data_IF_609255131125
#
_entry.id   IF_609255131125
#
_cell.length_a   1.000
_cell.length_b   1.000
_cell.length_c   1.000
_cell.angle_alpha   90.00
_cell.angle_beta   90.00
_cell.angle_gamma   90.00
#
_symmetry.space_group_name_H-M   'P 1'
#
loop_
_entity.id
_entity.type
_entity.pdbx_description
1 polymer ?
#
# COMPACT_ATOMS: atom_id res chain seq x y z
N UNK A 1 40.40 36.03 -26.01
CA UNK A 1 38.91 36.50 -24.86
C UNK A 1 37.58 35.69 -25.06
N UNK A 2 37.13 35.32 -26.65
CA UNK A 2 36.64 34.53 -26.97
C UNK A 2 36.45 32.90 -26.44
N UNK A 3 37.60 32.49 -26.05
CA UNK A 3 38.03 30.74 -25.87
C UNK A 3 37.23 30.92 -24.41
N UNK A 4 37.28 31.74 -23.56
CA UNK A 4 37.26 31.84 -22.41
C UNK A 4 36.37 31.68 -22.15
N UNK A 5 35.18 32.63 -22.96
CA UNK A 5 33.49 32.77 -22.90
C UNK A 5 32.96 31.38 -23.56
N UNK A 6 33.40 30.74 -24.37
CA UNK A 6 33.08 29.53 -24.87
C UNK A 6 32.96 28.67 -24.06
N UNK A 7 34.14 28.10 -23.16
CA UNK A 7 34.37 26.96 -21.97
C UNK A 7 33.38 27.76 -20.86
N UNK A 8 32.69 28.82 -20.70
CA UNK A 8 32.19 29.35 -19.07
C UNK A 8 30.54 29.35 -19.91
N UNK A 9 30.11 28.87 -21.39
CA UNK A 9 28.62 28.92 -21.14
C UNK A 9 28.77 27.14 -21.65
N UNK A 10 29.70 26.64 -22.42
CA UNK A 10 29.78 25.20 -21.94
C UNK A 10 29.53 24.68 -20.51
N UNK A 11 30.30 25.54 -19.89
CA UNK A 11 30.32 24.66 -18.28
C UNK A 11 28.80 25.06 -17.61
N UNK A 12 28.38 26.43 -18.33
CA UNK A 12 26.90 26.66 -17.99
C UNK A 12 26.26 25.69 -18.04
N UNK A 13 25.77 25.16 -19.47
CA UNK A 13 24.99 24.58 -20.33
C UNK A 13 25.51 23.08 -19.36
N UNK A 14 26.40 22.73 -19.33
CA UNK A 14 26.97 21.25 -18.90
C UNK A 14 26.23 21.19 -17.07
N UNK A 15 26.86 22.51 -16.62
CA UNK A 15 25.93 22.75 -14.90
C UNK A 15 24.41 22.96 -14.95
N UNK A 16 23.82 23.30 -16.28
CA UNK A 16 22.43 23.32 -16.37
C UNK A 16 21.65 21.98 -16.23
N UNK A 17 22.48 21.05 -17.07
CA UNK A 17 21.89 19.98 -17.25
C UNK A 17 21.86 18.80 -15.92
N UNK A 18 23.09 19.12 -15.32
CA UNK A 18 23.18 18.85 -13.81
C UNK A 18 22.33 19.56 -12.91
N UNK A 19 22.03 20.21 -12.77
CA UNK A 19 21.32 21.25 -11.54
C UNK A 19 19.71 21.08 -11.78
N UNK A 20 18.89 20.48 -13.33
CA UNK A 20 18.06 20.26 -13.71
C UNK A 20 17.65 19.03 -13.80
N UNK A 21 18.49 18.29 -13.75
CA UNK A 21 18.50 16.65 -13.36
C UNK A 21 17.56 16.41 -12.27
N UNK A 22 16.56 16.75 -12.46
CA UNK A 22 15.10 15.49 -12.47
C UNK A 22 15.33 15.35 -11.22
N UNK A 23 13.89 15.28 -10.19
CA UNK A 23 13.72 14.77 -9.31
C UNK A 23 12.74 13.71 -10.26
N UNK A 24 13.88 12.37 -10.31
CA UNK A 24 13.25 10.91 -10.85
C UNK A 24 11.99 10.28 -10.04
N UNK A 25 11.30 10.08 -11.59
CA UNK A 25 10.48 9.79 -10.83
C UNK A 25 9.89 8.75 -10.15
N UNK A 26 10.71 7.88 -10.21
CA UNK A 26 10.89 6.97 -9.30
C UNK A 26 10.97 7.70 -7.33
N UNK A 27 12.09 8.34 -7.79
CA UNK A 27 12.41 8.57 -5.82
C UNK A 27 11.03 9.18 -5.54
N UNK A 28 10.51 9.92 -6.39
CA UNK A 28 8.75 10.54 -5.92
C UNK A 28 7.80 9.18 -5.42
N UNK A 29 7.76 8.33 -6.79
CA UNK A 29 6.82 6.99 -6.29
C UNK A 29 6.92 6.01 -5.14
N UNK A 30 8.80 6.33 -5.25
CA UNK A 30 8.95 5.67 -3.89
C UNK A 30 8.63 5.72 -2.56
N UNK A 31 8.94 7.03 -2.35
CA UNK A 31 7.97 8.28 -1.35
C UNK A 31 6.70 8.01 -1.26
N UNK A 32 6.33 8.15 -2.31
CA UNK A 32 4.26 8.44 -1.80
C UNK A 32 4.17 6.56 -1.47
N UNK A 33 4.82 5.80 -2.08
CA UNK A 33 4.35 4.24 -1.37
C UNK A 33 5.35 4.03 0.05
N UNK A 34 5.89 4.20 0.28
CA UNK A 34 6.59 4.25 1.80
C UNK A 34 5.82 4.81 2.37
N UNK A 35 4.93 6.39 1.80
CA UNK A 35 3.74 7.16 3.07
C UNK A 35 3.14 6.37 2.91
N UNK A 36 2.12 5.86 1.89
CA UNK A 36 1.03 4.97 2.19
C UNK A 36 0.75 3.91 2.81
N UNK A 37 2.14 3.06 2.74
CA UNK A 37 2.36 2.10 3.69
C UNK A 37 2.38 2.41 5.39
N UNK A 38 3.08 3.50 5.60
CA UNK A 38 3.02 3.92 7.20
C UNK A 38 1.62 4.41 7.13
N UNK A 39 0.81 5.31 6.67
CA UNK A 39 -0.46 5.60 6.71
C UNK A 39 -1.07 4.31 6.91
N UNK A 40 -1.45 3.43 6.38
CA UNK A 40 -1.83 2.30 6.15
C UNK A 40 -1.67 0.94 7.82
N UNK A 41 -0.20 1.29 7.93
CA UNK A 41 0.58 0.56 9.23
C UNK A 41 -0.27 1.21 10.30
N UNK A 42 -0.51 2.62 10.17
CA UNK A 42 -0.99 3.69 11.37
C UNK A 42 -2.12 3.36 11.15
N UNK A 43 -3.40 3.64 10.28
CA UNK A 43 -4.30 3.41 10.32
C UNK A 43 -5.19 2.31 11.42
N UNK A 44 -4.30 0.88 10.67
CA UNK A 44 -4.64 -0.35 11.15
C UNK A 44 -4.70 -0.67 12.62
N UNK A 45 -3.37 0.11 13.33
CA UNK A 45 -3.06 0.33 14.60
C UNK A 45 -3.76 1.06 15.67
N UNK A 46 -4.89 1.71 14.75
CA UNK A 46 -6.14 2.35 15.62
C UNK A 46 -7.02 1.88 16.29
N UNK A 47 -7.46 2.11 17.64
CA UNK A 47 -8.39 2.15 18.17
C UNK A 47 -9.97 2.04 17.52
N UNK A 48 -9.87 2.90 17.04
CA UNK A 48 -11.11 3.17 15.82
C UNK A 48 -11.30 2.15 14.72
N UNK A 49 -12.64 1.33 14.99
CA UNK A 49 -12.49 0.20 14.56
C UNK A 49 -12.74 0.72 12.72
N UNK A 50 -13.20 1.34 12.36
CA UNK A 50 -13.59 1.92 11.12
C UNK A 50 -12.52 2.50 10.33
N UNK A 51 -10.89 3.28 11.03
CA UNK A 51 -9.95 3.22 10.48
C UNK A 51 -8.98 1.96 10.03
N UNK A 52 -9.00 0.69 11.20
CA UNK A 52 -8.64 -0.95 11.38
C UNK A 52 -9.35 -1.29 9.56
N UNK A 53 -10.84 -1.06 9.48
CA UNK A 53 -11.31 -1.48 8.35
C UNK A 53 -10.81 -0.44 6.93
N UNK A 54 -10.72 0.54 6.82
CA UNK A 54 -10.68 1.58 5.67
C UNK A 54 -9.14 0.87 5.42
N UNK A 55 -8.13 0.66 6.44
CA UNK A 55 -6.65 0.47 6.20
C UNK A 55 -6.79 -0.92 5.53
N UNK A 56 -7.62 -2.08 5.92
CA UNK A 56 -7.90 -3.19 5.28
C UNK A 56 -7.90 -2.91 4.18
N UNK A 57 -9.38 -2.20 3.70
CA UNK A 57 -9.85 -2.45 2.44
C UNK A 57 -8.72 -1.82 1.32
N UNK A 58 -8.35 -0.77 1.65
CA UNK A 58 -6.78 -0.15 0.73
C UNK A 58 -5.71 -0.78 0.75
N UNK A 59 -5.61 -1.94 2.03
CA UNK A 59 -4.48 -2.80 1.31
C UNK A 59 -4.99 -3.72 0.42
N UNK A 60 -6.20 -3.91 0.32
CA UNK A 60 -6.83 -5.13 -0.74
C UNK A 60 -6.94 -4.13 -2.00
N UNK A 61 -6.80 -3.07 -2.02
CA UNK A 61 -7.36 -2.38 -3.03
C UNK A 61 -6.17 -1.90 -4.00
N UNK A 62 -4.66 -1.89 -3.01
CA UNK A 62 -3.49 -1.76 -3.28
C UNK A 62 -2.83 -2.92 -4.48
N UNK A 63 -3.51 -3.98 -4.42
CA UNK A 63 -3.00 -5.57 -4.71
C UNK A 63 -1.50 -5.62 -4.33
N UNK A 64 -1.65 -4.58 -3.32
CA UNK A 64 0.13 -5.09 -2.77
C UNK A 64 0.68 -6.49 -2.25
N UNK A 65 1.60 -7.44 -2.88
CA UNK A 65 1.64 -8.22 -2.25
C UNK A 65 2.14 -8.30 -0.78
N UNK A 66 3.34 -7.26 -0.77
CA UNK A 66 3.72 -6.96 0.90
C UNK A 66 2.61 -6.66 1.97
N UNK A 67 1.58 -6.57 1.45
CA UNK A 67 0.59 -6.43 2.68
C UNK A 67 -0.62 -7.63 2.86
N UNK A 68 -0.19 -8.62 2.02
CA UNK A 68 -0.56 -9.69 3.13
C UNK A 68 -0.97 -9.88 4.05
N UNK A 69 0.78 -10.23 5.08
CA UNK A 69 0.73 -10.32 6.77
C UNK A 69 -0.29 -9.16 7.02
N UNK A 70 -0.61 -8.07 6.70
CA UNK A 70 -1.76 -7.04 7.14
C UNK A 70 -3.26 -7.74 7.13
N UNK A 71 -3.58 -8.28 5.89
CA UNK A 71 -4.77 -8.90 5.73
C UNK A 71 -5.19 -10.00 5.99
N UNK A 72 -3.81 -10.97 6.79
CA UNK A 72 -4.17 -11.91 7.26
C UNK A 72 -4.23 -11.38 8.73
N UNK A 73 -3.15 -10.84 9.54
CA UNK A 73 -4.10 -10.54 10.49
C UNK A 73 -5.09 -9.38 10.46
N UNK A 74 -6.02 -8.64 9.86
CA UNK A 74 -7.09 -7.96 9.93
C UNK A 74 -8.04 -9.12 9.27
N UNK A 75 -7.88 -10.60 9.01
CA UNK A 75 -9.13 -11.45 8.96
C UNK A 75 -9.38 -11.88 10.47
N UNK A 76 -8.43 -11.44 11.30
CA UNK A 76 -9.01 -11.81 12.84
C UNK A 76 -8.99 -10.76 13.98
N UNK A 77 -9.46 -9.45 12.86
CA UNK A 77 -9.78 -8.38 13.76
C UNK A 77 -10.77 -8.61 14.48
N UNK A 78 -11.42 -7.71 15.66
CA UNK A 78 -12.50 -7.99 16.38
C UNK A 78 -13.28 -7.50 15.70
N UNK A 79 -13.19 -6.40 15.05
CA UNK A 79 -14.63 -5.61 14.38
C UNK A 79 -14.83 -6.25 12.35
N UNK A 80 -16.57 -6.99 12.63
CA UNK A 80 -16.53 -8.22 11.40
C UNK A 80 -16.76 -7.11 10.08
N UNK A 81 -16.50 -6.08 9.82
CA UNK A 81 -16.45 -4.96 8.67
C UNK A 81 -14.81 -5.24 7.98
N UNK A 82 -13.61 -5.50 9.28
CA UNK A 82 -12.35 -5.22 9.13
C UNK A 82 -11.95 -6.72 8.37
N UNK A 83 -12.44 -7.85 9.49
CA UNK A 83 -12.44 -8.92 8.59
C UNK A 83 -13.28 -9.26 7.30
N UNK A 84 -14.18 -8.75 7.11
CA UNK A 84 -14.76 -8.79 5.63
C UNK A 84 -13.92 -8.07 4.44
N UNK A 85 -13.23 -7.04 4.49
CA UNK A 85 -12.22 -6.39 4.40
C UNK A 85 -11.27 -6.99 3.85
N UNK A 86 -10.65 -7.54 4.89
CA UNK A 86 -9.35 -8.52 4.80
C UNK A 86 -9.47 -9.70 3.51
N UNK A 87 -10.74 -10.64 3.76
CA UNK A 87 -10.76 -11.50 3.22
C UNK A 87 -10.89 -10.71 1.48
N UNK A 88 -12.00 -9.95 1.39
CA UNK A 88 -11.85 -9.40 0.13
C UNK A 88 -10.55 -8.79 -0.56
N UNK A 89 -10.20 -8.84 0.39
CA UNK A 89 -8.43 -7.60 -0.03
C UNK A 89 -7.78 -9.35 -0.20
N UNK A 90 -7.27 -10.32 0.44
CA UNK A 90 -6.63 -11.70 0.05
C UNK A 90 -7.44 -12.21 -0.85
N UNK A 91 -8.33 -12.02 -1.94
CA UNK A 91 -8.94 -12.78 -2.99
C UNK A 91 -8.57 -11.90 -4.02
N UNK A 92 -8.11 -10.87 -4.02
CA UNK A 92 -7.54 -9.67 -5.18
C UNK A 92 -5.75 -10.36 -5.24
N UNK A 93 -4.65 -10.80 -4.01
CA UNK A 93 -3.90 -10.25 -3.85
C UNK A 93 -3.60 -11.92 -3.49
N UNK A 94 -4.05 -12.67 -3.31
CA UNK A 94 -3.51 -14.09 -3.10
C UNK A 94 -4.64 -15.13 -2.93
N UNK A 95 -4.67 -15.76 -3.78
CA UNK A 95 -6.03 -16.93 -3.30
C UNK A 95 -6.00 -17.98 -2.36
N UNK A 96 -4.44 -18.19 -2.25
CA UNK A 96 -4.12 -19.25 -1.67
C UNK A 96 -4.47 -18.79 0.30
N UNK A 97 -4.16 -17.50 0.72
CA UNK A 97 -4.22 -16.84 1.86
C UNK A 97 -6.29 -16.79 1.93
N UNK A 98 -6.41 -16.35 0.59
CA UNK A 98 -7.75 -16.00 0.84
C UNK A 98 -8.47 -17.45 1.30
N UNK A 99 -7.96 -18.47 0.47
CA UNK A 99 -8.62 -19.77 1.12
C UNK A 99 -8.67 -20.06 2.42
N UNK A 100 -7.38 -20.18 3.03
CA UNK A 100 -7.23 -20.54 3.93
C UNK A 100 -8.04 -19.89 5.04
N UNK A 101 -8.23 -18.35 4.74
CA UNK A 101 -9.12 -17.34 5.89
C UNK A 101 -10.72 -17.63 5.81
N UNK A 102 -10.84 -18.16 4.32
CA UNK A 102 -12.46 -18.33 3.88
C UNK A 102 -12.61 -19.42 4.61
N UNK A 103 -11.71 -21.01 4.90
CA UNK A 103 -12.37 -21.54 5.53
C UNK A 103 -12.45 -22.24 7.66
N UNK A 104 -11.22 -20.54 7.77
CA UNK A 104 -11.93 -20.26 8.92
C UNK A 104 -12.79 -19.64 9.35
N UNK A 105 -13.31 -18.38 8.22
CA UNK A 105 -14.48 -17.63 8.54
C UNK A 105 -15.63 -18.27 8.25
N UNK A 106 -15.60 -19.17 7.43
CA UNK A 106 -17.25 -20.14 7.27
C UNK A 106 -17.58 -20.14 8.83
N UNK A 107 -16.80 -20.02 10.05
CA UNK A 107 -17.68 -20.19 11.43
C UNK A 107 -17.65 -18.77 12.15
N UNK A 108 -17.25 -17.91 11.57
CA UNK A 108 -17.44 -16.66 12.54
C UNK A 108 -18.40 -16.32 12.75
N UNK A 109 -18.72 -15.53 14.00
CA UNK A 109 -19.79 -15.11 14.80
C UNK A 109 -20.61 -14.48 13.99
N UNK A 110 -20.52 -13.39 12.82
CA UNK A 110 -20.82 -12.17 12.29
C UNK A 110 -21.31 -12.98 11.03
N UNK A 111 -22.66 -12.64 10.66
CA UNK A 111 -22.91 -13.48 9.44
C UNK A 111 -22.57 -12.92 8.20
N UNK A 112 -22.38 -12.10 7.69
CA UNK A 112 -21.77 -11.28 6.62
C UNK A 112 -20.55 -11.86 6.42
N UNK A 113 -19.61 -12.03 7.72
CA UNK A 113 -18.01 -12.65 7.91
C UNK A 113 -18.65 -13.88 7.08
N UNK A 114 -19.18 -14.74 7.92
CA UNK A 114 -19.51 -16.18 7.21
C UNK A 114 -20.13 -16.13 5.60
N UNK A 115 -21.01 -15.60 4.70
CA UNK A 115 -21.79 -15.39 4.14
C UNK A 115 -20.51 -14.53 2.50
N UNK A 116 -19.29 -14.05 3.33
CA UNK A 116 -18.33 -14.06 2.16
C UNK A 116 -17.18 -14.75 2.06
N UNK A 117 -17.41 -15.74 2.97
CA UNK A 117 -16.59 -17.22 3.04
C UNK A 117 -17.15 -17.86 2.21
N UNK A 118 -18.23 -18.22 1.74
CA UNK A 118 -18.63 -19.49 0.90
C UNK A 118 -18.67 -18.75 -0.82
#
# INVERSE_FOLDING_TARGET
MLIRLTGILLALLILSEVVFAESRPESVFKKIRETSLAILKESYASERAFLRAAAARAAGESQDKELIPLLNKATEDVYPTTRLFALQGLQKVSSIDALKAARRMTGDTDIWVRSAAV
#
